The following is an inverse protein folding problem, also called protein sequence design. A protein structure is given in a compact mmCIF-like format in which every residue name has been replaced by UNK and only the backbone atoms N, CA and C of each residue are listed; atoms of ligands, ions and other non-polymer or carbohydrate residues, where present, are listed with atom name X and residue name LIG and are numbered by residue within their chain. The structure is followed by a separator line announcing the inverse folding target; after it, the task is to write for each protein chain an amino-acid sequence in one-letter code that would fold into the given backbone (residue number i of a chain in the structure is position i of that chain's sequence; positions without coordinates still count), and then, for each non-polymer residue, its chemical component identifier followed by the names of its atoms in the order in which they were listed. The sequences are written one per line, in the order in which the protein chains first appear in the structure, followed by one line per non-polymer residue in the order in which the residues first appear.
data_IF_487068153992
#
_entry.id   IF_487068153992
#
_cell.length_a   1.000
_cell.length_b   1.000
_cell.length_c   1.000
_cell.angle_alpha   90.00
_cell.angle_beta   90.00
_cell.angle_gamma   90.00
#
_symmetry.space_group_name_H-M   'P 1'
#
loop_
_entity.id
_entity.type
_entity.pdbx_description
1 polymer ?
#
# COMPACT_ATOMS: atom_id res chain seq x y z
N UNK A 1 2.60 -14.47 12.20
CA UNK A 1 2.30 -12.97 12.86
C UNK A 1 2.57 -12.20 11.37
N UNK A 2 1.64 -11.79 11.01
CA UNK A 2 1.86 -10.56 10.12
C UNK A 2 1.76 -8.93 10.55
N UNK A 3 2.31 -8.48 9.59
CA UNK A 3 2.45 -6.82 9.81
C UNK A 3 0.87 -6.67 8.87
N UNK A 4 0.17 -5.31 9.18
CA UNK A 4 -0.85 -4.80 7.98
C UNK A 4 -0.40 -3.18 7.92
N UNK A 5 -0.03 -2.62 7.04
CA UNK A 5 0.30 -1.37 6.84
C UNK A 5 -1.27 -0.49 6.35
N UNK A 6 -2.03 0.06 7.31
CA UNK A 6 -3.31 0.93 7.29
C UNK A 6 -2.76 2.49 6.63
N UNK A 7 -3.34 2.75 5.38
CA UNK A 7 -2.95 3.93 5.04
C UNK A 7 -4.28 4.62 4.65
N UNK A 8 -4.91 5.99 5.20
CA UNK A 8 -5.68 6.73 5.06
C UNK A 8 -5.38 7.52 4.44
N UNK A 9 -6.18 7.98 3.37
CA UNK A 9 -5.40 9.17 2.13
C UNK A 9 -6.82 10.62 2.16
N UNK A 10 -8.09 10.13 2.89
CA UNK A 10 -9.36 10.72 2.81
C UNK A 10 -8.81 12.11 3.72
N UNK A 11 -9.15 13.41 3.14
CA UNK A 11 -9.27 14.76 3.96
C UNK A 11 -10.44 14.62 4.56
N UNK A 12 -11.46 13.71 4.37
CA UNK A 12 -12.83 14.05 5.00
C UNK A 12 -12.40 12.72 6.24
N UNK A 13 -12.89 13.13 7.60
CA UNK A 13 -13.07 12.39 8.57
C UNK A 13 -14.12 11.97 8.81
N UNK A 14 -15.17 12.44 8.84
CA UNK A 14 -16.84 12.45 9.07
C UNK A 14 -17.29 12.10 7.52
N UNK A 15 -18.07 10.56 7.45
CA UNK A 15 -18.71 10.68 6.08
C UNK A 15 -17.56 9.96 4.96
N UNK A 16 -16.57 9.92 5.20
CA UNK A 16 -15.66 9.25 4.28
C UNK A 16 -16.05 7.96 3.68
N UNK A 17 -16.24 7.40 2.76
CA UNK A 17 -16.34 6.02 1.98
C UNK A 17 -15.05 5.19 2.33
N UNK A 18 -14.10 6.16 1.82
CA UNK A 18 -12.89 5.28 1.73
C UNK A 18 -12.22 4.84 2.80
N UNK A 19 -12.26 5.68 4.17
CA UNK A 19 -12.07 4.88 5.81
C UNK A 19 -13.21 4.31 6.23
N UNK A 20 -14.42 4.08 5.41
CA UNK A 20 -14.85 3.08 6.30
C UNK A 20 -14.74 2.05 5.33
N UNK A 21 -14.63 1.81 4.31
CA UNK A 21 -14.23 0.44 3.90
C UNK A 21 -12.47 0.05 4.12
N UNK A 22 -11.79 0.64 4.51
CA UNK A 22 -10.41 0.58 5.50
C UNK A 22 -10.94 -0.09 6.88
N UNK A 23 -11.50 0.73 7.40
CA UNK A 23 -12.16 0.09 8.91
C UNK A 23 -12.64 -1.16 8.95
N UNK A 24 -13.57 -1.23 7.88
CA UNK A 24 -14.08 -2.43 7.50
C UNK A 24 -13.48 -3.46 7.64
N UNK A 25 -12.62 -3.23 6.38
CA UNK A 25 -11.36 -4.38 6.23
C UNK A 25 -10.62 -4.92 7.05
N UNK A 26 -10.05 -3.80 7.86
CA UNK A 26 -9.06 -3.90 9.11
C UNK A 26 -9.71 -4.88 10.13
N UNK A 27 -11.09 -4.17 10.42
CA UNK A 27 -11.65 -4.98 11.65
C UNK A 27 -12.26 -6.56 11.47
N UNK A 28 -12.62 -7.04 9.97
CA UNK A 28 -12.64 -8.24 9.46
C UNK A 28 -11.04 -8.85 9.53
N UNK A 29 -10.34 -8.61 9.18
CA UNK A 29 -9.15 -8.52 9.22
C UNK A 29 -8.50 -9.47 10.66
N UNK A 30 -8.70 -8.72 11.71
CA UNK A 30 -8.11 -8.63 12.68
C UNK A 30 -9.09 -9.86 13.57
N UNK A 31 -10.25 -9.61 13.67
CA UNK A 31 -10.85 -10.63 13.08
C UNK A 31 -10.64 -12.36 13.15
N UNK A 32 -10.20 -12.71 11.75
CA UNK A 32 -9.82 -13.80 11.18
C UNK A 32 -8.29 -14.33 11.89
N UNK A 33 -7.51 -12.90 11.96
CA UNK A 33 -6.27 -13.05 12.48
C UNK A 33 -5.68 -11.95 13.78
N UNK A 34 -6.03 -12.54 15.26
CA UNK A 34 -6.31 -11.14 15.71
C UNK A 34 -4.48 -11.44 16.63
N UNK A 35 -3.76 -12.08 16.12
CA UNK A 35 -2.24 -12.28 16.62
C UNK A 35 -1.51 -11.16 15.53
N UNK A 36 -2.12 -10.50 14.51
CA UNK A 36 -1.36 -9.92 13.94
C UNK A 36 -0.96 -8.36 13.85
N UNK A 37 -0.05 -7.66 13.90
CA UNK A 37 0.38 -6.47 13.82
C UNK A 37 -0.46 -5.01 12.82
N UNK A 38 -1.52 -4.47 13.83
CA UNK A 38 -2.02 -3.25 12.50
C UNK A 38 -0.91 -2.08 12.95
N UNK A 39 -0.14 -1.69 12.19
CA UNK A 39 0.10 -0.21 11.80
C UNK A 39 -0.44 0.96 11.36
N UNK A 40 -1.20 1.78 11.42
CA UNK A 40 -1.94 2.76 10.66
C UNK A 40 -1.68 4.38 10.68
N UNK A 41 -1.29 4.72 9.69
CA UNK A 41 -0.52 5.74 9.01
C UNK A 41 -1.92 6.90 8.05
N UNK A 42 -2.20 7.36 8.79
CA UNK A 42 -3.63 8.79 8.17
C UNK A 42 -2.72 9.85 6.94
N UNK A 43 -2.48 10.39 6.53
CA UNK A 43 -1.73 11.19 5.48
C UNK A 43 -2.93 12.07 5.05
N UNK A 44 -4.29 11.67 4.70
CA UNK A 44 -5.17 12.24 4.63
C UNK A 44 -5.59 13.76 5.71
N UNK A 45 -4.81 13.62 6.84
CA UNK A 45 -5.10 14.60 8.28
C UNK A 45 -3.44 14.88 8.41
N UNK A 46 -2.46 14.42 8.48
CA UNK A 46 -1.12 14.29 8.81
C UNK A 46 -0.54 14.05 7.29
N UNK A 47 -0.51 15.19 6.53
CA UNK A 47 0.17 14.73 5.02
C UNK A 47 1.72 15.14 4.80
N UNK A 48 2.46 14.47 4.57
CA UNK A 48 3.88 14.44 4.62
C UNK A 48 4.27 15.45 3.78
N UNK A 49 5.44 16.51 4.04
CA UNK A 49 5.35 17.38 3.12
C UNK A 49 6.12 16.82 1.30
N UNK A 50 5.92 17.29 0.80
CA UNK A 50 6.83 17.66 -0.55
C UNK A 50 8.02 17.25 -0.72
N UNK A 51 8.38 16.57 -1.45
CA UNK A 51 10.03 16.84 -1.69
C UNK A 51 10.38 17.74 -2.15
N UNK A 52 11.62 18.44 -1.23
CA UNK A 52 12.47 19.51 -1.78
C UNK A 52 14.19 19.24 -2.32
N UNK A 53 14.86 20.27 -2.84
CA UNK A 53 16.17 20.03 -3.05
C UNK A 53 16.97 19.14 -1.92
N UNK A 54 17.02 19.64 -0.83
CA UNK A 54 17.32 19.19 0.34
C UNK A 54 17.03 17.61 0.75
N UNK A 55 16.19 17.93 0.58
CA UNK A 55 14.86 16.03 0.27
C UNK A 55 16.05 15.51 -0.40
N UNK A 56 15.80 15.79 -1.60
CA UNK A 56 16.90 15.25 -2.92
C UNK A 56 18.04 14.67 -2.58
N UNK A 57 18.65 15.66 -2.35
CA UNK A 57 20.43 15.51 -1.89
C UNK A 57 20.17 14.62 -0.57
N UNK A 58 20.12 14.71 0.11
CA UNK A 58 19.62 13.75 1.34
C UNK A 58 19.85 12.41 1.02
N UNK A 59 18.84 12.03 0.61
CA UNK A 59 18.36 10.60 -0.36
C UNK A 59 19.33 9.68 -1.08
N UNK A 60 20.16 10.92 -2.25
CA UNK A 60 21.25 9.93 -2.74
C UNK A 60 22.84 10.11 -2.04
N UNK A 61 22.46 10.69 -0.87
CA UNK A 61 24.19 11.06 -0.07
C UNK A 61 24.16 9.32 0.48
N UNK A 62 25.57 9.10 0.57
CA UNK A 62 25.56 7.88 1.05
C UNK A 62 25.32 7.67 2.69
N UNK A 63 24.70 6.66 3.28
CA UNK A 63 24.28 7.06 4.28
C UNK A 63 25.43 7.49 5.65
N UNK A 64 26.95 6.61 5.37
CA UNK A 64 27.44 6.93 6.05
C UNK A 64 28.36 8.50 6.08
N UNK A 65 28.03 9.53 4.83
CA UNK A 65 27.87 10.39 4.67
C UNK A 65 27.17 11.68 4.70
N UNK A 66 26.27 11.25 5.95
CA UNK A 66 25.10 12.21 5.52
C UNK A 66 25.60 12.93 6.78
N UNK A 67 25.38 14.32 6.79
CA UNK A 67 25.47 15.33 7.49
C UNK A 67 24.22 14.77 8.45
N UNK A 68 24.75 15.77 9.63
CA UNK A 68 23.20 15.72 10.45
C UNK A 68 22.00 16.40 9.97
N UNK A 69 22.42 17.67 9.32
CA UNK A 69 21.40 18.17 8.65
C UNK A 69 20.07 17.37 7.43
N UNK A 70 21.43 16.52 7.09
CA UNK A 70 20.68 15.76 6.08
C UNK A 70 19.63 14.41 6.69
N UNK A 71 20.21 13.52 7.65
CA UNK A 71 20.04 13.30 8.46
C UNK A 71 18.38 13.69 9.02
N UNK A 72 18.59 14.55 9.70
CA UNK A 72 17.24 15.81 10.33
C UNK A 72 16.28 15.70 8.82
N UNK A 73 16.70 15.90 7.78
CA UNK A 73 15.44 15.97 6.32
C UNK A 73 14.95 14.95 6.25
N UNK A 74 15.64 13.63 6.62
CA UNK A 74 14.97 12.34 6.51
C UNK A 74 14.23 11.50 7.09
N UNK A 75 14.17 12.13 8.56
CA UNK A 75 13.55 11.59 9.59
C UNK A 75 12.80 11.33 9.47
N UNK A 76 11.48 11.81 8.74
CA UNK A 76 10.58 11.17 8.74
C UNK A 76 10.31 10.79 7.73
N UNK A 77 10.76 10.64 6.59
CA UNK A 77 11.24 9.12 5.45
C UNK A 77 11.42 7.70 6.09
N UNK A 78 12.54 8.15 7.27
CA UNK A 78 12.89 7.02 7.73
C UNK A 78 11.67 6.16 8.77
N UNK A 79 10.97 7.22 9.25
CA UNK A 79 10.02 6.68 10.06
C UNK A 79 8.64 6.13 9.28
N UNK A 80 8.20 6.50 8.34
CA UNK A 80 7.21 6.17 7.46
C UNK A 80 8.13 4.54 6.57
N UNK A 81 9.46 4.51 6.48
CA UNK A 81 9.93 3.10 5.76
C UNK A 81 9.74 2.42 7.06
N UNK A 82 10.18 2.51 8.17
CA UNK A 82 10.41 1.67 9.32
C UNK A 82 8.89 0.97 9.64
N UNK A 83 7.87 1.90 9.28
CA UNK A 83 6.11 1.22 8.83
C UNK A 83 5.99 0.34 7.81
N UNK A 84 6.70 0.73 6.63
CA UNK A 84 6.28 0.11 5.57
C UNK A 84 7.07 -1.53 5.22
N UNK A 85 8.68 -1.48 5.65
CA UNK A 85 9.52 -2.18 5.49
C UNK A 85 9.13 -3.81 6.08
N UNK A 86 8.25 -3.89 7.77
CA UNK A 86 7.72 -5.22 7.73
C UNK A 86 6.58 -5.71 7.33
N UNK A 87 6.07 -4.35 6.40
CA UNK A 87 4.38 -4.71 6.32
C UNK A 87 4.32 -5.73 5.16
N UNK A 88 3.64 -6.99 5.39
CA UNK A 88 3.54 -8.20 4.48
C UNK A 88 2.20 -7.45 3.57
N UNK A 89 1.29 -6.77 3.61
CA UNK A 89 -0.06 -6.44 3.55
C UNK A 89 -0.28 -4.46 3.90
N UNK A 90 -0.30 -4.47 2.71
CA UNK A 90 -0.81 -2.79 2.38
C UNK A 90 -2.20 -2.56 2.34
N UNK A 91 -2.50 -1.71 3.13
CA UNK A 91 -4.15 -1.55 2.97
C UNK A 91 -4.25 -0.23 2.93
N UNK A 92 -4.82 0.47 1.22
CA UNK A 92 -4.34 2.26 1.05
C UNK A 92 -6.35 2.52 1.02
N UNK A 93 -6.95 3.33 2.14
CA UNK A 93 -8.17 3.97 1.85
C UNK A 93 -7.70 5.33 0.89
N UNK A 94 -8.37 5.79 -0.09
CA UNK A 94 -8.27 6.89 -1.03
C UNK A 94 -9.20 6.90 -1.63
N UNK A 95 -10.08 8.48 -1.52
CA UNK A 95 -10.25 9.00 -2.92
C UNK A 95 -10.18 9.28 -3.89
N UNK A 96 -10.56 8.79 -5.01
CA UNK A 96 -10.29 9.82 -6.64
C UNK A 96 -10.17 11.48 -6.07
N UNK A 97 -9.41 12.05 -6.52
CA UNK A 97 -9.59 13.60 -6.45
C UNK A 97 -9.01 13.62 -7.86
N UNK A 98 -9.85 14.62 -8.75
CA UNK A 98 -9.71 15.21 -10.17
C UNK A 98 -8.63 13.57 -11.15
N UNK A 99 -9.42 12.59 -11.03
CA UNK A 99 -9.27 11.40 -11.42
C UNK A 99 -7.85 10.51 -10.86
N UNK A 100 -7.21 10.86 -10.05
CA UNK A 100 -5.74 10.71 -9.62
C UNK A 100 -5.89 10.80 -7.90
N UNK A 101 -4.63 10.15 -7.54
CA UNK A 101 -4.48 10.18 -5.93
C UNK A 101 -4.44 11.52 -5.28
N UNK A 102 -5.03 11.62 -4.04
CA UNK A 102 -4.47 12.59 -3.02
C UNK A 102 -3.27 13.09 -3.30
N UNK A 103 -2.97 14.62 -3.28
CA UNK A 103 -1.60 15.00 -2.84
C UNK A 103 -0.80 14.30 -1.83
N UNK A 104 -1.39 14.13 -0.60
CA UNK A 104 -0.57 13.69 0.25
C UNK A 104 -0.39 12.02 -0.18
N UNK A 105 -1.31 11.24 -0.67
CA UNK A 105 -1.12 9.97 -1.09
C UNK A 105 0.30 9.78 -1.68
N UNK A 106 -0.14 10.92 -2.67
CA UNK A 106 1.51 10.74 -3.47
C UNK A 106 2.85 11.36 -2.69
N UNK A 107 2.79 12.34 -1.99
CA UNK A 107 4.08 12.71 -1.03
C UNK A 107 3.90 12.24 -0.32
N UNK A 108 3.51 10.87 0.48
CA UNK A 108 3.88 9.56 1.19
C UNK A 108 4.27 8.45 0.48
N UNK A 109 4.05 8.35 -0.75
CA UNK A 109 4.31 8.01 -1.90
C UNK A 109 6.15 7.79 -2.25
N UNK A 110 5.95 9.36 -2.50
CA UNK A 110 7.42 9.98 -3.08
C UNK A 110 8.73 10.07 -1.54
N UNK A 111 7.98 10.44 0.04
CA UNK A 111 9.08 9.99 1.09
C UNK A 111 9.38 8.45 1.14
N UNK A 112 8.42 6.97 0.71
CA UNK A 112 8.77 6.02 1.26
C UNK A 112 9.79 5.33 -0.37
N UNK A 113 9.37 5.90 -1.53
CA UNK A 113 10.28 5.05 -2.76
C UNK A 113 11.75 5.98 -2.36
N UNK A 114 12.80 5.32 -1.77
CA UNK A 114 14.00 5.99 -1.27
C UNK A 114 15.26 4.60 -1.80
N UNK A 115 16.00 5.25 -2.76
CA UNK A 115 17.23 4.37 -3.44
C UNK A 115 18.19 3.75 -2.19
N UNK A 116 18.34 2.73 -2.03
CA UNK A 116 18.95 1.75 -0.91
C UNK A 116 18.25 1.27 -0.01
N UNK A 117 16.61 1.75 -0.01
CA UNK A 117 15.34 0.78 1.08
C UNK A 117 14.76 0.30 0.19
N UNK A 118 13.93 1.00 -0.37
CA UNK A 118 13.16 0.38 -1.17
C UNK A 118 12.84 0.27 -2.68
N UNK A 119 14.11 0.31 -3.42
CA UNK A 119 14.93 -0.05 -4.63
C UNK A 119 16.44 0.44 -4.64
N UNK A 120 16.69 -0.28 -5.75
CA UNK A 120 18.35 -0.43 -6.40
C UNK A 120 18.33 0.42 -7.61
N UNK A 121 19.55 1.34 -7.71
CA UNK A 121 19.99 1.84 -9.04
C UNK A 121 21.15 1.47 -9.65
N UNK A 122 21.77 0.71 -10.67
CA UNK A 122 22.30 0.49 -11.27
C UNK A 122 22.41 0.32 -13.26
N UNK A 123 23.17 1.52 -13.91
CA UNK A 123 23.38 1.51 -14.86
C UNK A 123 23.46 0.52 -15.57
N UNK A 124 24.48 -0.64 -15.07
CA UNK A 124 24.86 -1.89 -15.69
C UNK A 124 23.72 -2.72 -16.16
N UNK A 125 22.01 -2.25 -15.70
CA UNK A 125 21.12 -2.90 -15.97
C UNK A 125 20.43 -2.40 -17.28
N UNK A 126 21.03 -1.50 -18.20
CA UNK A 126 20.71 -0.76 -19.28
C UNK A 126 19.29 0.00 -19.10
N UNK A 127 18.27 -0.26 -19.94
CA UNK A 127 17.31 0.73 -20.01
C UNK A 127 16.21 0.42 -18.69
N UNK A 128 16.49 -0.11 -18.08
CA UNK A 128 15.72 -0.69 -16.44
C UNK A 128 16.75 -0.48 -15.20
N UNK A 129 17.39 0.54 -15.00
CA UNK A 129 18.39 0.78 -13.96
C UNK A 129 17.27 0.58 -12.19
N UNK A 130 16.12 0.63 -12.37
CA UNK A 130 15.57 0.96 -11.22
C UNK A 130 15.00 -0.83 -10.76
N UNK A 131 15.62 -1.16 -9.94
CA UNK A 131 14.85 -2.94 -9.14
C UNK A 131 14.13 -2.56 -8.00
N UNK A 132 13.38 -2.98 -7.49
CA UNK A 132 12.85 -3.06 -6.02
C UNK A 132 13.59 -3.70 -4.94
N UNK A 133 14.20 -3.57 -4.16
CA UNK A 133 14.62 -4.51 -2.90
C UNK A 133 14.24 -5.52 -2.17
N UNK A 134 12.40 -5.38 -2.01
CA UNK A 134 11.96 -5.88 -1.90
C UNK A 134 10.68 -7.08 -2.38
N UNK A 135 10.15 -8.09 -2.17
CA UNK A 135 9.04 -8.29 -3.34
C UNK A 135 7.82 -8.89 -1.60
N UNK A 136 6.84 -9.78 -2.25
CA UNK A 136 6.15 -10.41 -1.95
C UNK A 136 4.86 -9.55 -0.85
N UNK A 137 5.21 -8.34 -0.89
CA UNK A 137 3.89 -7.83 -0.05
C UNK A 137 2.56 -7.85 -1.12
N UNK A 138 1.45 -7.92 -0.61
CA UNK A 138 -0.10 -7.68 -1.20
C UNK A 138 -0.09 -6.27 -0.90
N UNK A 139 -1.15 -5.86 -1.89
CA UNK A 139 -1.67 -4.32 -2.14
C UNK A 139 -3.13 -4.54 -2.20
N UNK A 140 -3.85 -4.05 -0.83
CA UNK A 140 -5.43 -3.85 -1.19
C UNK A 140 -5.34 -2.02 -1.43
N UNK A 141 -6.44 -1.45 -2.44
CA UNK A 141 -6.63 -0.61 -2.61
C UNK A 141 -7.84 -0.14 -2.43
N UNK A 142 -8.38 0.51 -1.45
CA UNK A 142 -9.73 0.50 -1.17
C UNK A 142 -10.44 2.09 -1.20
N UNK A 143 -11.06 2.56 -2.54
CA UNK A 143 -11.19 3.61 -3.45
C UNK A 143 -12.73 4.10 -3.49
N UNK A 144 -12.92 5.19 -3.45
CA UNK A 144 -14.30 5.83 -4.09
C UNK A 144 -13.88 7.15 -4.42
N UNK A 145 -15.02 7.45 -5.26
CA UNK A 145 -15.07 8.19 -6.58
C UNK A 145 -16.68 9.09 -6.63
N UNK A 146 -16.57 9.80 -7.61
CA UNK A 146 -17.94 10.60 -7.60
C UNK A 146 -18.76 9.55 -8.33
N UNK A 147 -18.09 10.07 -9.53
CA UNK A 147 -18.68 9.12 -10.84
C UNK A 147 -18.30 7.64 -10.74
N UNK A 148 -18.45 7.01 -11.92
CA UNK A 148 -18.40 5.24 -11.58
C UNK A 148 -17.78 5.28 -13.06
N UNK A 149 -17.53 3.61 -13.48
CA UNK A 149 -17.20 2.77 -14.78
C UNK A 149 -15.64 3.00 -14.94
N UNK A 150 -14.86 3.03 -13.56
CA UNK A 150 -13.44 3.80 -13.37
C UNK A 150 -12.70 1.90 -14.27
N UNK A 151 -13.44 0.80 -13.74
CA UNK A 151 -13.21 -0.64 -13.91
C UNK A 151 -12.26 -0.83 -15.48
N UNK A 152 -11.88 -1.75 -15.57
CA UNK A 152 -10.96 -1.97 -16.66
C UNK A 152 -12.37 -2.47 -17.72
N UNK A 153 -12.57 -1.71 -18.77
CA UNK A 153 -13.36 -1.95 -19.71
C UNK A 153 -14.64 -1.20 -19.63
N UNK A 154 -14.89 -0.41 -18.56
CA UNK A 154 -15.86 0.55 -18.22
C UNK A 154 -15.83 1.84 -18.92
N UNK A 155 -16.65 2.63 -18.95
CA UNK A 155 -17.23 3.61 -19.81
C UNK A 155 -16.01 5.15 -19.57
N UNK A 156 -15.36 4.89 -18.11
CA UNK A 156 -14.27 5.71 -17.75
C UNK A 156 -13.08 4.92 -17.75
N UNK A 157 -12.83 3.77 -17.77
CA UNK A 157 -11.41 2.76 -17.77
C UNK A 157 -10.04 3.99 -18.12
N UNK A 158 -10.03 5.04 -19.06
CA UNK A 158 -9.30 5.93 -19.43
C UNK A 158 -8.49 6.67 -18.65
N UNK A 159 -9.54 7.24 -17.97
CA UNK A 159 -9.32 8.24 -17.16
C UNK A 159 -9.16 8.26 -15.05
N UNK A 160 -9.04 6.69 -15.29
CA UNK A 160 -8.69 6.16 -13.92
C UNK A 160 -6.74 6.46 -13.44
N UNK A 161 -6.76 7.61 -13.33
CA UNK A 161 -5.38 7.63 -13.04
C UNK A 161 -4.68 7.05 -12.13
N UNK A 162 -5.75 6.99 -10.36
CA UNK A 162 -5.66 6.33 -9.57
C UNK A 162 -5.07 5.42 -9.60
N UNK A 163 -5.63 4.26 -9.68
CA UNK A 163 -5.28 2.68 -9.47
C UNK A 163 -4.44 2.79 -10.12
N UNK A 164 -3.78 2.51 -11.43
CA UNK A 164 -2.79 2.82 -12.33
C UNK A 164 -1.78 3.44 -11.90
N UNK A 165 -1.57 4.53 -11.03
CA UNK A 165 -0.25 4.96 -10.61
C UNK A 165 -0.37 4.56 -9.44
N UNK A 166 -0.69 4.04 -8.62
CA UNK A 166 -0.71 3.59 -7.26
C UNK A 166 0.12 2.20 -7.59
N UNK A 167 -0.68 1.52 -8.25
CA UNK A 167 -0.08 -0.35 -8.78
C UNK A 167 1.56 -0.05 -9.19
N UNK A 168 1.34 1.34 -10.25
CA UNK A 168 2.94 1.26 -10.37
C UNK A 168 3.81 1.52 -9.86
N UNK A 169 3.63 2.66 -8.95
CA UNK A 169 4.33 3.35 -7.72
C UNK A 169 4.61 1.78 -6.88
N UNK A 170 3.99 1.04 -5.91
CA UNK A 170 3.66 0.03 -5.52
C UNK A 170 4.93 -0.97 -5.65
N UNK A 171 5.14 -0.98 -7.44
CA UNK A 171 6.65 -2.08 -7.96
C UNK A 171 7.12 -2.16 -6.65
N UNK A 172 7.64 -0.60 -6.78
CA UNK A 172 9.09 -0.21 -6.02
C UNK A 172 8.84 -0.38 -4.09
N UNK A 173 7.56 -0.47 -3.48
CA UNK A 173 7.86 -0.70 -2.22
C UNK A 173 7.63 -2.41 -2.16
N UNK A 174 7.78 -3.09 -3.06
CA UNK A 174 8.08 -4.38 -3.09
C UNK A 174 6.36 -5.66 -3.38
N UNK A 175 5.82 -4.44 -3.55
CA UNK A 175 4.25 -5.34 -4.18
C UNK A 175 4.25 -6.15 -5.33
N UNK A 176 3.53 -7.22 -4.96
CA UNK A 176 4.09 -8.42 -5.74
C UNK A 176 2.80 -9.00 -6.54
N UNK A 177 1.33 -8.47 -5.70
CA UNK A 177 -0.10 -8.56 -5.98
C UNK A 177 -0.58 -7.44 -5.39
N UNK A 178 -1.81 -7.16 -6.21
CA UNK A 178 -2.51 -6.50 -5.68
C UNK A 178 -4.13 -6.55 -6.19
N UNK A 179 -5.08 -6.08 -5.21
CA UNK A 179 -6.30 -6.10 -5.31
C UNK A 179 -7.25 -4.72 -4.97
N UNK A 180 -8.25 -4.33 -5.72
CA UNK A 180 -8.49 -2.87 -6.13
C UNK A 180 -10.35 -3.41 -5.79
N UNK A 181 -11.21 -2.45 -4.53
CA UNK A 181 -12.89 -2.29 -4.26
C UNK A 181 -12.89 -1.09 -4.30
N UNK A 182 -13.82 -0.86 -4.96
CA UNK A 182 -14.32 0.68 -5.17
C UNK A 182 -15.75 0.97 -4.68
N UNK A 183 -15.90 2.03 -4.29
CA UNK A 183 -17.72 2.30 -4.17
C UNK A 183 -17.26 3.87 -5.14
N UNK A 184 -18.13 3.62 -5.97
CA UNK A 184 -18.86 4.57 -7.15
C UNK A 184 -19.91 5.16 -6.97
N UNK A 185 -20.15 5.87 -8.21
CA UNK A 185 -21.10 6.90 -7.93
C UNK A 185 -21.93 7.62 -6.86
N UNK A 186 -20.92 8.33 -5.90
CA UNK A 186 -21.08 8.90 -4.71
C UNK A 186 -21.83 10.28 -5.07
N UNK A 187 -21.25 11.02 -6.09
CA UNK A 187 -22.32 12.46 -6.91
C UNK A 187 -23.57 12.07 -7.00
N UNK A 188 -24.07 10.89 -7.06
CA UNK A 188 -25.46 11.06 -7.86
C UNK A 188 -26.24 10.29 -6.40
N UNK A 189 -25.72 9.93 -5.54
CA UNK A 189 -26.45 9.79 -4.73
C UNK A 189 -28.04 8.50 -4.51
N UNK A 190 -27.89 7.91 -5.73
CA UNK A 190 -29.24 7.31 -6.34
C UNK A 190 -29.00 5.31 -6.38
N UNK A 191 -29.49 4.64 -6.52
CA UNK A 191 -29.67 3.28 -6.27
C UNK A 191 -28.21 2.61 -6.67
N UNK A 192 -27.96 3.28 -8.16
CA UNK A 192 -26.20 2.83 -8.52
C UNK A 192 -25.08 3.06 -7.24
N UNK A 193 -24.79 4.25 -6.26
CA UNK A 193 -24.22 4.20 -5.55
C UNK A 193 -24.78 3.74 -4.65
N UNK A 194 -26.32 3.05 -3.89
CA UNK A 194 -25.98 2.35 -2.91
C UNK A 194 -26.02 0.96 -3.33
N UNK A 195 -25.75 0.44 -4.64
CA UNK A 195 -25.29 -1.28 -4.65
C UNK A 195 -23.92 -1.01 -5.00
N UNK A 196 -22.96 0.03 -5.03
CA UNK A 196 -21.43 0.20 -5.15
C UNK A 196 -21.52 -0.16 -3.94
N UNK A 197 -21.69 0.49 -2.64
CA UNK A 197 -21.61 0.65 -1.52
C UNK A 197 -21.55 -0.94 -1.09
N UNK A 198 -23.07 -1.83 -1.21
CA UNK A 198 -23.31 -3.18 -0.83
C UNK A 198 -21.83 -3.95 -1.52
N UNK A 199 -21.87 -3.97 -2.47
CA UNK A 199 -20.80 -4.44 -3.45
C UNK A 199 -19.63 -4.85 -3.26
N UNK A 200 -18.71 -3.43 -2.68
CA UNK A 200 -17.96 -3.43 -2.50
C UNK A 200 -17.63 -3.74 -0.38
N UNK A 201 -18.63 -3.79 0.34
CA UNK A 201 -18.65 -4.75 1.58
C UNK A 201 -18.44 -5.91 1.75
N UNK A 202 -19.53 -6.25 0.45
CA UNK A 202 -19.45 -7.66 -0.13
C UNK A 202 -18.12 -8.15 -0.73
N UNK A 203 -17.37 -7.63 -1.12
CA UNK A 203 -16.00 -7.98 -1.43
C UNK A 203 -15.13 -7.83 -0.90
N UNK A 204 -15.41 -6.88 0.59
CA UNK A 204 -14.27 -6.82 1.39
C UNK A 204 -14.26 -8.48 2.22
N UNK A 205 -15.27 -8.65 2.38
CA UNK A 205 -15.15 -9.81 3.34
C UNK A 205 -14.54 -11.11 2.39
N UNK A 206 -15.37 -12.04 1.05
CA UNK A 206 -14.67 -12.05 0.61
C UNK A 206 -12.90 -12.25 0.11
N UNK A 207 -12.91 -11.04 0.04
CA UNK A 207 -11.00 -10.85 -0.25
C UNK A 207 -10.55 -11.20 0.86
N UNK A 208 -11.09 -10.66 2.19
CA UNK A 208 -10.40 -10.79 3.48
C UNK A 208 -10.25 -12.36 4.15
N UNK A 209 -11.39 -13.11 3.44
CA UNK A 209 -11.32 -14.93 3.79
C UNK A 209 -10.12 -15.24 2.76
N UNK A 210 -10.22 -14.83 1.70
CA UNK A 210 -8.70 -15.24 0.06
C UNK A 210 -7.53 -15.11 1.07
N UNK A 211 -7.86 -13.66 1.68
CA UNK A 211 -6.05 -13.32 1.60
C UNK A 211 -5.81 -13.99 2.90
N UNK A 212 -6.59 -14.57 3.89
CA UNK A 212 -6.15 -15.44 4.91
C UNK A 212 -5.82 -16.41 5.03
N UNK A 213 -6.15 -17.08 4.12
CA UNK A 213 -6.14 -18.49 3.37
C UNK A 213 -4.59 -19.14 3.28
N UNK A 214 -4.56 -17.86 1.76
CA UNK A 214 -3.60 -17.78 1.55
C UNK A 214 -2.39 -17.76 2.33
N UNK A 215 -2.48 -17.03 3.31
CA UNK A 215 -0.78 -16.39 4.31
C UNK A 215 -0.73 -17.79 4.97
N UNK A 216 -2.00 -18.15 5.41
CA UNK A 216 -2.00 -19.42 6.08
C UNK A 216 -1.50 -21.13 5.79
N UNK A 217 -1.88 -20.93 4.10
CA UNK A 217 -0.78 -21.65 3.34
C UNK A 217 0.38 -21.42 3.12
N UNK A 218 1.09 -19.88 2.94
CA UNK A 218 2.98 -19.81 3.09
C UNK A 218 3.27 -19.96 4.35
N UNK A 219 2.86 -19.91 5.48
CA UNK A 219 3.08 -20.25 6.54
C UNK A 219 3.54 -21.42 6.68
N UNK A 220 3.01 -22.33 6.34
CA UNK A 220 3.05 -24.40 6.88
C UNK A 220 4.03 -24.22 5.88
N UNK A 221 3.84 -23.79 4.38
CA UNK A 221 5.05 -24.33 3.57
C UNK A 221 6.40 -23.84 3.86
N UNK A 222 7.07 -22.28 4.40
CA UNK A 222 8.14 -22.34 5.30
C UNK A 222 8.22 -23.09 6.18
N UNK A 223 7.56 -23.41 6.91
CA UNK A 223 7.68 -23.91 8.22
C UNK A 223 8.37 -25.38 7.61
N UNK A 224 7.33 -26.33 6.87
CA UNK A 224 7.80 -27.70 5.98
C UNK A 224 9.07 -27.73 5.77
N UNK A 225 9.44 -26.38 4.82
CA UNK A 225 10.78 -26.49 4.41
C UNK A 225 12.03 -26.35 5.17
N UNK A 226 11.48 -25.28 6.38
CA UNK A 226 12.31 -25.52 7.55
C UNK A 226 12.59 -26.58 8.20
N UNK A 227 11.44 -27.42 8.55
CA UNK A 227 11.53 -28.79 9.39
C UNK A 227 12.58 -29.91 8.52
N UNK A 228 12.39 -29.96 7.17
CA UNK A 228 12.88 -30.83 6.21
C UNK A 228 14.68 -30.21 6.40
N UNK A 229 15.16 -28.61 5.63
CA UNK A 229 16.66 -28.49 6.13
C UNK A 229 17.24 -29.25 7.37
N UNK A 230 16.32 -29.14 8.29
CA UNK A 230 16.82 -29.24 10.15
C UNK A 230 17.37 -31.03 9.75
N UNK A 231 16.44 -31.79 9.25
CA UNK A 231 16.22 -32.73 9.53
C UNK A 231 17.25 -33.59 8.38
N UNK A 232 17.56 -32.74 7.29
CA UNK A 232 18.73 -32.95 6.54
C UNK A 232 19.87 -32.68 6.92
N UNK A 233 20.40 -31.67 8.00
CA UNK A 233 21.56 -30.81 8.90
C UNK A 233 21.79 -32.12 9.44
N UNK A 234 20.86 -33.01 10.14
CA UNK A 234 21.37 -33.92 11.32
C UNK A 234 21.91 -35.27 10.79
N UNK A 235 22.00 -35.48 9.49
CA UNK A 235 22.72 -36.75 8.87
C UNK A 235 23.81 -36.65 8.45
N UNK A 236 24.50 -35.73 8.97
CA UNK A 236 25.82 -35.59 8.17
C UNK A 236 26.87 -35.34 9.30
#
# INVERSE_FOLDING_TARGET
MATVLKIDASARVTRSLSRGLTTAFTEQWLKSRPNDTLITRDVGLNPPPALSEAWIAAAFTAPEQRTLQQQAVLKLSDQLLEELEPASLIVIGTPMYNYGMPAALKAWIDQVIRIGRTFSFDLARGEQPIEPIGTGKTLVILSSSGEGGFELGGVQATMNHLDSHIVTASRLLGVSEHHVIRIEYQEFGDERHQKSIQSAHAAIAGLVQQLTQNMGDWTRLIAAKQADETCNAGVA
#
